data_IF_826723507865
#
_entry.id   IF_826723507865
#
_cell.length_a   1.000
_cell.length_b   1.000
_cell.length_c   1.000
_cell.angle_alpha   90.00
_cell.angle_beta   90.00
_cell.angle_gamma   90.00
#
_symmetry.space_group_name_H-M   'P 1'
#
loop_
_entity.id
_entity.type
_entity.pdbx_description
1 polymer ?
#
# COMPACT_ATOMS: atom_id res chain seq x y z
N UNK A 1 8.77 20.14 2.76
CA UNK A 1 8.92 19.26 1.79
C UNK A 1 8.34 17.77 2.41
N UNK A 2 7.19 17.55 1.03
CA UNK A 2 6.36 16.24 1.40
C UNK A 2 7.16 14.91 1.36
N UNK A 3 7.71 14.50 2.62
CA UNK A 3 9.09 13.10 2.56
C UNK A 3 7.78 12.21 1.65
N UNK A 4 8.29 11.12 0.97
CA UNK A 4 8.03 10.02 0.74
C UNK A 4 7.92 8.46 1.56
N UNK A 5 7.00 8.05 1.33
CA UNK A 5 7.16 6.30 2.10
C UNK A 5 7.24 5.32 1.36
N UNK A 6 7.71 4.22 1.38
CA UNK A 6 8.18 3.17 0.51
C UNK A 6 7.59 1.89 1.55
N UNK A 7 7.01 1.17 0.92
CA UNK A 7 6.16 -0.20 1.31
C UNK A 7 6.55 -1.25 0.37
N UNK A 8 7.36 -2.32 1.25
CA UNK A 8 8.04 -3.34 1.08
C UNK A 8 6.65 -4.56 1.30
N UNK A 9 6.22 -5.02 0.56
CA UNK A 9 5.79 -6.73 1.75
C UNK A 9 5.73 -7.49 0.69
N UNK A 10 6.15 -9.22 0.60
CA UNK A 10 6.10 -10.09 0.30
C UNK A 10 4.76 -10.63 0.01
N UNK A 11 4.34 -11.43 -0.93
CA UNK A 11 2.91 -12.15 -1.57
C UNK A 11 3.46 -13.54 -2.00
N UNK A 12 2.65 -14.60 -1.61
CA UNK A 12 2.30 -15.57 -2.18
C UNK A 12 1.21 -16.07 -2.79
N UNK A 13 0.95 -16.96 -4.01
CA UNK A 13 0.16 -17.89 -4.53
C UNK A 13 0.21 -18.41 -5.54
N UNK A 14 -0.35 -19.40 -5.16
CA UNK A 14 0.17 -20.33 -6.28
C UNK A 14 0.02 -20.22 -7.26
N UNK A 15 -1.21 -19.77 -7.86
CA UNK A 15 -1.71 -19.15 -9.33
C UNK A 15 -1.01 -17.79 -9.70
N UNK A 16 -0.44 -17.18 -9.02
CA UNK A 16 -0.10 -16.04 -9.17
C UNK A 16 -0.29 -14.46 -8.33
N UNK A 17 0.53 -13.61 -8.23
CA UNK A 17 -0.27 -12.36 -8.20
C UNK A 17 -0.09 -11.73 -9.31
N UNK A 18 -1.51 -10.77 -9.90
CA UNK A 18 -1.77 -9.76 -10.60
C UNK A 18 -1.77 -8.36 -10.41
N UNK A 19 -2.19 -8.37 -9.51
CA UNK A 19 -2.30 -6.73 -8.93
C UNK A 19 -2.29 -6.77 -7.49
N UNK A 20 -1.47 -5.14 -7.15
CA UNK A 20 -1.20 -5.12 -5.91
C UNK A 20 -1.30 -4.06 -5.73
N UNK A 21 -1.45 -3.13 -4.35
CA UNK A 21 -1.60 -1.78 -3.73
C UNK A 21 -1.12 -1.92 -2.42
N UNK A 22 -0.53 -0.91 -1.80
CA UNK A 22 -0.64 -0.38 -0.38
C UNK A 22 -1.21 0.81 -0.14
N UNK A 23 -1.69 0.84 0.87
CA UNK A 23 -2.63 2.18 1.44
C UNK A 23 -2.27 2.93 2.44
N UNK A 24 -2.84 3.83 3.00
CA UNK A 24 -1.93 4.53 4.08
C UNK A 24 -3.15 5.12 4.74
N UNK A 25 -4.01 4.30 6.31
CA UNK A 25 -4.95 4.93 6.60
C UNK A 25 -4.76 5.56 8.38
N UNK A 26 -5.01 7.04 8.00
CA UNK A 26 -5.33 7.88 9.32
C UNK A 26 -6.07 6.79 10.53
N UNK A 27 -5.62 7.02 11.50
CA UNK A 27 -6.76 6.82 12.46
C UNK A 27 -7.32 5.04 12.43
N UNK A 28 -6.54 4.66 11.41
CA UNK A 28 -6.96 2.85 11.15
C UNK A 28 -7.79 3.09 9.64
N UNK A 29 -8.45 3.95 9.44
CA UNK A 29 -9.50 3.90 8.44
C UNK A 29 -10.34 4.93 7.38
N UNK A 30 -9.24 5.98 7.88
CA UNK A 30 -9.05 7.11 6.60
C UNK A 30 -8.23 7.59 5.95
N UNK A 31 -8.76 7.50 4.23
CA UNK A 31 -7.71 7.50 3.56
C UNK A 31 -7.94 9.38 2.79
N UNK A 32 -8.87 9.76 2.76
CA UNK A 32 -9.07 10.86 2.52
C UNK A 32 -9.82 11.74 2.65
N UNK A 33 -9.48 13.08 2.38
CA UNK A 33 -10.48 14.18 3.26
C UNK A 33 -11.31 14.76 1.99
N UNK A 34 -11.93 16.07 2.51
CA UNK A 34 -12.93 17.06 1.26
C UNK A 34 -11.55 17.73 0.42
N UNK A 35 -10.37 17.74 0.26
CA UNK A 35 -8.87 18.04 -0.20
C UNK A 35 -8.52 16.81 -1.15
N UNK A 36 -8.79 15.96 -1.14
CA UNK A 36 -9.00 14.27 -1.99
C UNK A 36 -8.00 13.56 -0.71
N UNK A 37 -7.64 12.54 -1.18
CA UNK A 37 -7.00 11.63 -1.28
C UNK A 37 -5.18 11.84 -0.38
N UNK A 38 -5.13 11.33 0.42
CA UNK A 38 -3.86 12.24 1.73
C UNK A 38 -2.51 11.56 0.98
N UNK A 39 -2.26 11.13 0.14
CA UNK A 39 -1.13 10.44 -0.48
C UNK A 39 -1.34 9.89 -2.00
N UNK A 40 0.19 10.16 -3.10
CA UNK A 40 -0.26 9.49 -4.32
C UNK A 40 0.62 8.57 -4.11
N UNK A 41 -0.41 7.46 -4.94
CA UNK A 41 -0.12 5.92 -5.11
C UNK A 41 0.26 5.76 -5.94
N UNK A 42 2.34 5.40 -6.26
CA UNK A 42 2.48 5.27 -7.54
C UNK A 42 2.54 3.51 -8.18
N UNK A 43 3.19 3.43 -8.93
CA UNK A 43 3.04 2.11 -9.16
C UNK A 43 3.81 0.90 -8.50
N UNK A 44 3.26 -0.26 -8.36
CA UNK A 44 3.86 -1.18 -7.43
C UNK A 44 5.00 -1.59 -8.28
N UNK A 45 6.31 -2.07 -8.23
CA UNK A 45 7.21 -2.92 -8.90
C UNK A 45 7.31 -4.34 -8.05
N UNK A 46 7.93 -5.80 -8.57
CA UNK A 46 8.09 -6.58 -8.16
C UNK A 46 9.75 -6.46 -8.09
N UNK A 47 10.59 -6.27 -6.83
CA UNK A 47 12.08 -5.91 -6.54
C UNK A 47 12.67 -7.34 -6.77
N UNK A 48 12.22 -8.65 -6.40
CA UNK A 48 12.86 -10.36 -6.12
C UNK A 48 11.52 -10.62 -6.30
N UNK A 49 12.01 -11.67 -6.81
CA UNK A 49 11.36 -13.26 -6.41
C UNK A 49 10.38 -13.34 -8.03
N UNK A 50 9.12 -14.10 -8.14
CA UNK A 50 8.07 -13.95 -8.82
C UNK A 50 6.25 -13.67 -8.89
N UNK A 51 5.65 -14.34 -9.71
CA UNK A 51 4.52 -13.86 -9.96
C UNK A 51 3.83 -14.47 -8.62
N UNK A 52 4.65 -15.85 -8.73
CA UNK A 52 4.24 -16.65 -7.33
C UNK A 52 4.63 -16.51 -5.95
N UNK A 53 5.51 -16.03 -5.66
CA UNK A 53 6.42 -15.74 -4.47
C UNK A 53 6.97 -14.55 -5.01
N UNK A 54 6.41 -13.71 -4.39
CA UNK A 54 7.03 -12.02 -4.75
C UNK A 54 7.11 -11.00 -3.92
N UNK A 55 8.35 -10.59 -3.52
CA UNK A 55 8.68 -9.10 -3.03
C UNK A 55 8.05 -7.84 -3.55
N UNK A 56 7.45 -7.22 -3.11
CA UNK A 56 6.87 -6.12 -4.30
C UNK A 56 7.37 -4.62 -3.21
N UNK A 57 7.10 -3.63 -4.12
CA UNK A 57 7.50 -2.31 -3.33
C UNK A 57 6.49 -1.07 -4.33
N UNK A 58 6.25 -0.12 -3.21
CA UNK A 58 5.78 0.86 -3.87
C UNK A 58 6.21 2.00 -2.94
N UNK A 59 6.41 3.38 -3.81
CA UNK A 59 6.40 4.54 -3.37
C UNK A 59 4.90 5.06 -3.12
N UNK A 60 5.23 5.96 -1.60
CA UNK A 60 3.93 6.61 -1.87
C UNK A 60 3.99 7.98 -1.41
N UNK A 61 3.44 9.18 -2.18
CA UNK A 61 4.22 10.44 -1.88
C UNK A 61 2.99 11.33 -0.99
N UNK A 62 3.62 12.11 -0.05
CA UNK A 62 2.39 12.56 0.73
C UNK A 62 2.50 14.30 0.21
N UNK A 63 1.38 14.07 -0.05
CA UNK A 63 0.60 15.28 -0.17
C UNK A 63 0.50 16.65 0.43
N UNK A 64 0.29 17.79 -0.03
CA UNK A 64 0.60 19.07 0.74
C UNK A 64 -0.31 18.80 2.35
N UNK A 65 -1.58 18.77 2.07
CA UNK A 65 -2.91 18.72 3.29
C UNK A 65 -2.79 17.24 3.67
N UNK A 66 -1.93 16.24 3.73
CA UNK A 66 -1.80 15.02 4.40
C UNK A 66 -1.60 15.24 5.91
N UNK A 67 -2.89 15.30 6.76
CA UNK A 67 -2.85 15.50 8.08
C UNK A 67 -1.67 14.98 8.67
N UNK A 68 -1.29 15.57 9.79
CA UNK A 68 -0.27 14.74 10.55
C UNK A 68 -0.88 13.31 11.88
N UNK A 69 -0.46 12.67 12.38
CA UNK A 69 -0.64 11.31 12.95
C UNK A 69 -0.44 10.25 12.86
N UNK A 70 -1.15 8.97 13.40
CA UNK A 70 -0.80 7.58 13.37
C UNK A 70 -1.14 7.33 11.81
N UNK A 71 -0.57 6.63 11.00
CA UNK A 71 -0.97 5.49 9.62
C UNK A 71 -0.97 4.25 9.86
N UNK A 72 -1.83 3.31 9.28
CA UNK A 72 -1.88 2.22 9.26
C UNK A 72 -1.31 1.79 7.98
N UNK A 73 -0.80 0.48 7.61
CA UNK A 73 -0.87 0.02 6.38
C UNK A 73 -1.92 -0.98 5.92
N UNK A 74 -2.43 -0.73 4.99
CA UNK A 74 -3.19 -1.61 4.67
C UNK A 74 -2.91 -2.25 2.84
N UNK A 75 -3.34 -3.55 2.40
CA UNK A 75 -2.67 -4.07 1.20
C UNK A 75 -3.23 -4.44 0.60
N UNK A 76 -3.81 -4.16 -0.28
CA UNK A 76 -4.88 -5.20 -1.73
C UNK A 76 -3.78 -6.24 -1.98
N UNK A 77 -4.33 -7.44 -2.44
CA UNK A 77 -3.63 -8.31 -3.58
C UNK A 77 -4.83 -8.80 -4.35
N UNK A 78 -4.49 -9.31 -5.44
CA UNK A 78 -5.39 -9.78 -6.59
C UNK A 78 -4.26 -10.72 -6.99
N UNK A 79 -5.22 -12.38 -7.43
CA UNK A 79 -4.55 -13.36 -7.70
C UNK A 79 -4.97 -13.15 -9.27
N UNK A 80 -4.36 -14.20 -9.79
CA UNK A 80 -4.64 -14.39 -11.56
C UNK A 80 -5.83 -14.77 -12.14
N UNK A 81 -6.63 -15.43 -10.62
CA UNK A 81 -7.67 -16.39 -11.40
C UNK A 81 -9.42 -14.76 -10.58
N UNK A 82 -8.70 -13.14 -10.23
CA UNK A 82 -9.10 -12.46 -9.75
C UNK A 82 -9.97 -12.40 -8.48
N UNK A 83 -9.42 -13.43 -7.29
CA UNK A 83 -9.68 -13.55 -6.16
C UNK A 83 -8.79 -12.20 -5.28
N UNK A 84 -9.69 -11.51 -4.16
CA UNK A 84 -9.49 -10.36 -4.04
C UNK A 84 -9.02 -10.72 -2.19
N UNK A 85 -8.03 -10.39 -1.75
CA UNK A 85 -7.50 -10.24 0.02
C UNK A 85 -7.26 -8.46 0.13
N UNK A 86 -8.03 -7.79 1.26
CA UNK A 86 -7.28 -6.57 1.51
C UNK A 86 -7.58 -6.77 3.57
N UNK A 87 -5.90 -6.25 3.31
CA UNK A 87 -5.62 -6.55 4.91
C UNK A 87 -5.09 -5.37 5.42
N UNK A 88 -5.92 -4.93 6.20
CA UNK A 88 -5.28 -4.20 7.43
C UNK A 88 -3.82 -5.00 8.01
N UNK A 89 -2.74 -4.24 8.14
CA UNK A 89 -1.54 -4.74 9.21
C UNK A 89 -1.25 -4.07 10.58
N UNK A 90 -0.77 -4.84 11.04
CA UNK A 90 -0.01 -4.01 12.31
C UNK A 90 1.04 -3.30 11.96
N UNK A 91 1.31 -2.86 10.63
CA UNK A 91 2.76 -1.68 10.98
C UNK A 91 1.91 -0.03 10.68
N UNK A 92 2.04 0.34 11.46
CA UNK A 92 2.00 1.93 11.34
C UNK A 92 3.28 2.61 11.84
N UNK A 93 2.91 4.33 11.38
CA UNK A 93 3.93 5.08 11.06
C UNK A 93 3.31 6.07 11.66
N UNK A 94 4.02 7.82 12.19
CA UNK A 94 3.66 8.09 12.32
C UNK A 94 4.27 9.70 11.66
N UNK A 95 3.44 10.90 10.70
CA UNK A 95 3.70 12.16 10.17
C UNK A 95 3.48 13.34 11.22
#
# INVERSE_FOLDING_TARGET
>A
EGGSVIVRWRATDGTGVAGQSAWLALGGYSFANTAGVYFIYNSVALVAGDATDGLYEQRIDRRRFTPNGTYTVWITVVDTLGNKSFTQTSVTFTI
#
